data_IF_362093720639
#
_entry.id   IF_362093720639
#
_cell.length_a   1.000
_cell.length_b   1.000
_cell.length_c   1.000
_cell.angle_alpha   90.00
_cell.angle_beta   90.00
_cell.angle_gamma   90.00
#
_symmetry.space_group_name_H-M   'P 1'
#
loop_
_entity.id
_entity.type
_entity.pdbx_description
1 polymer ?
#
# COMPACT_ATOMS: atom_id res chain seq x y z
N UNK A 1 0.53 26.65 11.74
CA UNK A 1 2.38 27.41 12.08
C UNK A 1 3.45 26.33 11.00
N UNK A 2 4.16 26.82 9.93
CA UNK A 2 4.93 25.86 9.15
C UNK A 2 5.87 25.36 10.61
N UNK A 3 6.34 24.06 10.05
CA UNK A 3 7.44 23.19 10.75
C UNK A 3 8.43 23.01 10.46
N UNK A 4 9.87 22.48 10.92
CA UNK A 4 11.42 21.89 10.53
C UNK A 4 10.51 20.93 9.20
N UNK A 5 9.67 19.87 9.42
CA UNK A 5 9.99 19.27 8.61
C UNK A 5 9.12 19.32 7.01
N UNK A 6 8.33 20.38 7.54
CA UNK A 6 7.42 21.05 5.73
C UNK A 6 8.63 22.08 5.57
N UNK A 7 9.70 22.49 6.16
CA UNK A 7 10.78 23.07 5.57
C UNK A 7 12.04 21.82 4.71
N UNK A 8 11.79 20.88 5.53
CA UNK A 8 12.69 20.19 5.00
C UNK A 8 11.84 19.28 3.94
N UNK A 9 10.84 19.04 3.78
CA UNK A 9 10.08 18.75 2.39
C UNK A 9 10.04 20.17 0.96
N UNK A 10 10.22 21.14 1.31
CA UNK A 10 10.21 22.44 0.40
C UNK A 10 11.34 21.72 -0.15
N UNK A 11 12.55 22.05 0.85
CA UNK A 11 14.31 21.94 -0.06
C UNK A 11 14.25 20.14 -0.62
N UNK A 12 13.83 19.86 0.12
CA UNK A 12 14.31 18.09 -0.50
C UNK A 12 13.84 18.54 -1.99
N UNK A 13 12.42 18.65 -2.27
CA UNK A 13 11.67 18.85 -3.47
C UNK A 13 12.92 19.47 -4.78
N UNK A 14 12.97 21.00 -3.92
CA UNK A 14 13.68 21.75 -5.01
C UNK A 14 14.90 21.50 -5.75
N UNK A 15 15.64 20.77 -4.97
CA UNK A 15 17.08 20.05 -5.12
C UNK A 15 17.62 21.02 -5.30
N UNK A 16 17.64 22.56 -5.01
CA UNK A 16 19.01 23.40 -5.40
C UNK A 16 18.75 24.17 -3.97
N UNK A 17 19.70 24.85 -3.71
CA UNK A 17 20.10 25.66 -2.29
C UNK A 17 18.69 26.68 -2.54
N UNK A 18 18.38 27.20 -1.13
CA UNK A 18 17.78 28.11 -0.98
C UNK A 18 17.66 28.91 0.28
N UNK A 19 17.75 30.01 -0.15
CA UNK A 19 17.92 30.75 0.90
C UNK A 19 16.52 31.38 1.94
N UNK A 20 17.17 31.66 3.50
CA UNK A 20 15.78 31.84 4.42
C UNK A 20 14.39 32.31 3.77
N UNK A 21 15.01 33.47 2.79
CA UNK A 21 14.00 34.57 2.61
C UNK A 21 13.00 33.76 1.51
N UNK A 22 14.07 32.84 0.59
CA UNK A 22 13.08 32.38 -0.18
C UNK A 22 11.92 30.94 0.29
N UNK A 23 12.65 30.42 1.44
CA UNK A 23 12.12 29.20 2.06
C UNK A 23 10.89 29.97 2.40
N UNK A 24 10.61 31.11 3.07
CA UNK A 24 9.92 32.51 4.35
C UNK A 24 8.35 32.73 2.92
N UNK A 25 9.31 32.73 1.50
CA UNK A 25 8.34 33.33 0.55
C UNK A 25 7.29 32.06 -0.18
N UNK A 26 8.51 30.74 0.07
CA UNK A 26 7.70 29.30 -0.41
C UNK A 26 6.43 29.14 0.29
N UNK A 27 6.51 29.74 1.50
CA UNK A 27 4.92 29.23 2.56
C UNK A 27 4.22 30.52 2.63
N UNK A 28 4.40 31.45 1.65
CA UNK A 28 3.25 32.80 1.91
C UNK A 28 3.40 33.52 3.30
N UNK A 29 4.91 33.69 3.72
CA UNK A 29 5.04 33.87 4.94
C UNK A 29 5.50 35.30 4.99
N UNK A 30 5.22 36.37 5.76
CA UNK A 30 5.61 37.49 6.30
C UNK A 30 6.91 37.57 6.61
N UNK A 31 7.70 38.05 6.26
CA UNK A 31 9.04 38.55 7.46
C UNK A 31 9.25 38.79 8.48
N UNK A 32 8.63 38.72 9.44
CA UNK A 32 8.63 38.37 10.73
C UNK A 32 8.06 37.14 11.19
N UNK A 33 7.87 35.68 10.04
CA UNK A 33 8.39 34.75 10.34
C UNK A 33 9.54 34.03 9.80
N UNK A 34 10.25 35.24 9.52
CA UNK A 34 12.02 34.78 8.92
C UNK A 34 13.09 33.98 10.00
N UNK A 35 12.63 34.82 11.39
CA UNK A 35 13.96 33.74 12.58
C UNK A 35 13.16 33.11 12.90
N UNK A 36 11.76 32.43 12.95
CA UNK A 36 11.78 31.37 13.11
C UNK A 36 12.16 30.27 12.45
N UNK A 37 11.77 30.57 10.98
CA UNK A 37 12.41 29.56 10.02
C UNK A 37 14.24 29.50 10.13
N UNK A 38 14.65 30.18 10.39
CA UNK A 38 16.32 30.50 10.22
C UNK A 38 16.60 29.66 11.46
N UNK A 39 16.05 29.83 12.17
CA UNK A 39 16.12 29.12 13.62
C UNK A 39 15.99 27.52 13.26
N UNK A 40 14.45 26.92 12.66
CA UNK A 40 14.18 25.76 12.13
C UNK A 40 15.08 24.92 10.84
N UNK A 41 15.76 25.75 10.10
CA UNK A 41 17.13 25.73 9.01
C UNK A 41 18.27 25.26 10.06
N UNK A 42 18.44 25.73 11.21
CA UNK A 42 19.64 25.30 11.82
C UNK A 42 19.85 24.07 12.42
N UNK A 43 18.21 23.66 12.89
CA UNK A 43 17.82 22.75 14.28
C UNK A 43 18.01 21.39 12.58
N UNK A 44 17.40 22.13 11.39
CA UNK A 44 17.71 20.85 10.38
C UNK A 44 19.10 20.46 10.21
N UNK A 45 20.29 21.65 9.86
CA UNK A 45 21.46 21.18 9.87
C UNK A 45 22.17 20.40 11.39
N UNK A 46 21.84 21.07 11.97
CA UNK A 46 22.33 19.86 13.37
C UNK A 46 21.26 18.54 13.19
N UNK A 47 20.61 18.10 12.79
CA UNK A 47 20.01 17.01 12.89
C UNK A 47 20.66 16.14 11.78
N UNK A 48 21.74 16.79 10.59
CA UNK A 48 22.08 16.86 9.70
C UNK A 48 21.56 15.83 8.18
N UNK A 49 20.24 16.06 8.48
CA UNK A 49 19.25 16.70 6.80
C UNK A 49 19.63 17.81 6.14
N UNK A 50 19.88 19.08 6.29
CA UNK A 50 20.64 20.08 5.19
C UNK A 50 22.00 20.30 5.61
N UNK A 51 22.09 20.59 4.52
CA UNK A 51 24.02 21.45 4.96
C UNK A 51 23.64 22.55 4.36
N UNK A 52 24.67 23.51 4.99
CA UNK A 52 24.42 25.11 5.00
C UNK A 52 25.92 25.52 3.47
N UNK A 53 24.80 25.84 2.66
CA UNK A 53 26.37 26.35 1.55
C UNK A 53 26.03 27.99 1.23
N UNK A 54 27.25 28.47 0.10
CA UNK A 54 27.62 29.53 0.13
C UNK A 54 26.22 30.38 -0.73
N UNK A 55 24.93 29.44 -1.12
CA UNK A 55 24.08 29.53 -2.06
C UNK A 55 22.68 29.46 -1.03
N UNK A 56 23.16 28.72 0.62
CA UNK A 56 21.60 29.02 0.67
C UNK A 56 21.98 27.48 1.71
N UNK A 57 20.66 27.03 1.89
CA UNK A 57 20.47 25.44 2.45
C UNK A 57 19.67 24.71 1.68
N UNK A 58 20.27 23.66 1.71
CA UNK A 58 20.30 22.12 0.33
C UNK A 58 19.97 20.84 1.37
N UNK A 59 19.27 20.18 0.88
CA UNK A 59 19.25 19.01 1.18
C UNK A 59 20.35 17.82 1.79
N UNK A 60 20.91 17.53 2.90
CA UNK A 60 22.21 16.69 2.60
C UNK A 60 21.49 15.18 2.02
N UNK A 61 21.89 14.86 1.03
CA UNK A 61 21.51 13.29 0.22
C UNK A 61 22.11 11.99 1.25
N UNK A 62 21.77 12.53 2.38
CA UNK A 62 22.18 11.19 3.07
C UNK A 62 21.02 10.10 3.05
N UNK A 63 21.18 9.05 3.86
CA UNK A 63 20.44 8.00 4.15
C UNK A 63 19.38 8.74 5.29
N UNK A 64 19.28 8.95 6.31
CA UNK A 64 18.63 9.94 7.29
C UNK A 64 17.85 10.94 6.61
N UNK A 65 18.13 11.58 5.69
CA UNK A 65 17.25 12.76 5.15
C UNK A 65 16.34 11.13 3.91
N UNK A 66 16.95 10.90 3.07
CA UNK A 66 16.06 9.84 2.29
C UNK A 66 14.72 8.63 3.25
N UNK A 67 15.52 8.65 3.83
CA UNK A 67 14.25 8.08 5.05
C UNK A 67 13.16 8.52 5.19
N UNK A 68 13.46 10.10 6.04
CA UNK A 68 12.42 11.35 6.15
C UNK A 68 11.62 11.62 5.01
N UNK A 69 12.20 11.62 4.01
CA UNK A 69 11.45 12.51 2.54
C UNK A 69 10.33 10.84 2.51
N UNK A 70 11.09 9.87 2.51
CA UNK A 70 10.06 8.82 1.82
C UNK A 70 8.60 8.50 3.29
N UNK A 71 9.35 8.91 4.19
CA UNK A 71 7.74 8.56 5.40
C UNK A 71 6.99 9.66 4.91
N UNK A 72 7.77 11.43 4.66
CA UNK A 72 6.52 12.30 4.35
C UNK A 72 5.67 12.07 3.40
N UNK A 73 6.67 11.30 2.17
CA UNK A 73 5.86 11.46 0.56
C UNK A 73 4.34 9.99 1.00
N UNK A 74 5.26 9.52 1.73
CA UNK A 74 3.78 8.43 2.40
C UNK A 74 3.03 8.97 2.61
N UNK A 75 3.43 9.59 3.65
CA UNK A 75 2.33 10.81 4.40
C UNK A 75 1.27 11.54 3.94
N UNK A 76 1.72 11.93 2.82
CA UNK A 76 1.26 13.13 1.92
C UNK A 76 0.31 12.47 0.59
N UNK A 77 0.49 11.13 0.05
CA UNK A 77 0.04 10.43 -0.43
C UNK A 77 -1.19 9.69 0.07
N UNK A 78 -0.69 9.76 1.37
CA UNK A 78 -2.26 8.69 2.16
C UNK A 78 -3.43 10.08 3.48
N UNK A 79 -2.70 11.37 2.53
CA UNK A 79 -3.85 12.34 3.68
C UNK A 79 -3.65 13.00 4.78
N UNK A 80 -2.62 11.99 5.19
CA UNK A 80 -2.36 11.90 6.87
C UNK A 80 -1.19 13.29 7.12
N UNK A 81 -1.33 13.68 7.82
CA UNK A 81 -0.09 15.30 8.33
C UNK A 81 0.94 14.03 9.07
N UNK A 82 2.29 14.17 8.38
CA UNK A 82 3.29 13.88 8.54
C UNK A 82 4.12 14.11 10.23
N UNK A 83 3.31 15.27 10.63
CA UNK A 83 3.90 16.03 11.87
C UNK A 83 3.22 14.91 12.65
N UNK A 84 2.16 14.08 12.73
CA UNK A 84 1.53 13.38 13.75
C UNK A 84 2.64 12.08 14.08
N UNK A 85 3.50 12.08 13.38
CA UNK A 85 4.07 10.66 12.77
C UNK A 85 5.44 11.11 13.51
N UNK A 86 5.65 11.89 13.69
CA UNK A 86 7.60 12.90 13.15
C UNK A 86 7.79 13.40 14.78
N UNK A 87 6.79 12.37 15.58
CA UNK A 87 7.06 13.08 17.26
C UNK A 87 7.70 11.78 17.93
N UNK A 88 8.84 12.28 18.19
CA UNK A 88 10.24 11.77 19.64
C UNK A 88 8.98 10.29 20.55
N UNK A 89 7.96 11.18 21.08
CA UNK A 89 7.51 10.24 22.19
C UNK A 89 6.41 8.83 21.04
N UNK A 90 6.01 9.51 20.19
CA UNK A 90 5.23 8.06 19.20
C UNK A 90 6.40 7.43 18.83
N UNK A 91 7.40 7.63 18.46
CA UNK A 91 8.52 6.68 18.07
C UNK A 91 8.91 5.78 19.33
N UNK A 92 8.95 6.48 20.51
CA UNK A 92 8.93 5.91 21.72
C UNK A 92 7.77 4.78 21.89
N UNK A 93 6.56 5.22 21.77
CA UNK A 93 5.78 4.54 22.01
C UNK A 93 5.75 2.90 21.05
N UNK A 94 5.70 3.52 19.69
CA UNK A 94 6.08 2.28 18.69
C UNK A 94 7.40 1.13 18.85
N UNK A 95 8.06 1.74 19.83
CA UNK A 95 9.24 0.66 19.94
C UNK A 95 8.82 -0.08 20.79
N UNK A 96 7.88 0.19 21.90
CA UNK A 96 7.41 -0.89 22.74
C UNK A 96 6.39 -1.67 21.91
N UNK A 97 5.76 -0.78 21.61
CA UNK A 97 4.45 -1.81 21.10
C UNK A 97 4.38 -2.48 19.91
N UNK A 98 5.52 -2.60 19.31
CA UNK A 98 6.26 -3.84 18.27
C UNK A 98 6.76 -4.65 18.63
N UNK A 99 7.35 -4.78 19.77
CA UNK A 99 7.84 -5.96 20.65
C UNK A 99 6.53 -6.76 21.44
N UNK A 100 5.49 -6.56 21.25
CA UNK A 100 4.66 -7.43 21.54
C UNK A 100 3.25 -7.77 20.69
N UNK A 101 2.89 -8.95 20.68
CA UNK A 101 1.19 -9.05 19.59
C UNK A 101 0.02 -8.46 20.01
N UNK A 102 -0.05 -8.60 21.08
CA UNK A 102 -1.23 -7.29 21.84
C UNK A 102 -0.55 -6.13 22.66
N UNK A 103 -0.68 -5.19 22.85
CA UNK A 103 -0.77 -3.72 24.22
C UNK A 103 -1.58 -2.96 24.39
N UNK A 104 -1.74 -3.06 25.55
CA UNK A 104 -2.19 -2.11 26.50
C UNK A 104 -1.71 -0.96 26.70
N UNK A 105 -2.49 -0.05 26.97
CA UNK A 105 -1.94 1.55 27.81
C UNK A 105 -0.87 1.24 28.92
N UNK A 106 -0.77 0.39 29.85
CA UNK A 106 -0.13 -0.27 30.49
C UNK A 106 1.34 -0.71 30.26
N UNK A 107 1.25 -1.44 29.18
CA UNK A 107 2.49 -2.34 28.38
C UNK A 107 3.27 -0.73 27.19
N UNK A 108 2.73 -0.25 26.81
CA UNK A 108 3.34 0.92 26.32
C UNK A 108 3.66 2.33 27.30
N UNK A 109 3.25 1.53 28.65
CA UNK A 109 3.74 2.87 29.16
C UNK A 109 3.33 4.29 28.95
N UNK A 110 2.29 4.33 28.63
CA UNK A 110 1.23 5.42 28.32
C UNK A 110 0.04 6.10 28.93
N UNK A 111 -0.07 7.16 29.00
CA UNK A 111 -1.72 8.11 29.46
C UNK A 111 -3.03 7.37 28.23
N UNK A 112 -3.71 6.57 29.01
CA UNK A 112 -4.42 5.97 28.33
C UNK A 112 -5.06 7.09 27.14
N UNK A 113 -5.42 8.64 27.22
CA UNK A 113 -6.10 9.29 26.94
C UNK A 113 -4.80 9.67 25.58
N UNK A 114 -3.40 9.29 25.75
CA UNK A 114 -2.32 9.41 24.57
C UNK A 114 -2.25 8.03 23.89
N UNK A 115 -2.49 7.27 24.51
CA UNK A 115 -2.44 5.65 23.78
C UNK A 115 -3.94 5.84 22.84
N UNK A 116 -4.75 6.13 23.43
CA UNK A 116 -6.13 6.16 21.94
C UNK A 116 -5.70 7.17 21.02
N UNK A 117 -5.53 8.15 21.46
CA UNK A 117 -4.51 8.99 20.37
C UNK A 117 -3.77 8.27 19.43
N UNK A 118 -2.51 7.66 19.41
CA UNK A 118 -1.68 7.14 18.71
C UNK A 118 -2.47 5.83 18.13
N UNK A 119 -3.43 5.22 18.51
CA UNK A 119 -4.22 4.23 17.85
C UNK A 119 -5.12 4.46 16.63
N UNK A 120 -5.76 6.07 17.23
CA UNK A 120 -6.25 6.61 16.03
C UNK A 120 -5.67 6.98 14.97
N UNK A 121 -4.34 7.79 15.74
CA UNK A 121 -2.75 8.06 14.32
C UNK A 121 -2.61 6.35 13.67
N UNK A 122 -2.50 5.07 13.93
CA UNK A 122 -2.63 4.25 13.62
C UNK A 122 -3.58 3.48 12.66
N UNK A 123 -4.35 4.07 12.90
CA UNK A 123 -5.99 3.36 12.36
C UNK A 123 -6.13 4.10 11.17
N UNK A 124 -5.40 5.14 10.72
CA UNK A 124 -5.66 6.39 9.36
C UNK A 124 -4.84 5.66 9.13
N UNK A 125 -3.74 4.77 9.15
CA UNK A 125 -3.07 3.98 8.14
C UNK A 125 -3.30 2.69 7.52
N UNK A 126 -4.69 2.21 8.72
CA UNK A 126 -4.63 0.61 8.62
C UNK A 126 -3.77 -0.23 9.35
N UNK A 127 -2.94 0.12 9.90
CA UNK A 127 -1.93 -0.51 11.24
C UNK A 127 -2.38 -0.50 12.10
N UNK A 128 -3.53 -0.37 12.89
CA UNK A 128 -3.99 -1.30 14.30
C UNK A 128 -5.43 -2.02 14.04
N UNK A 129 -5.69 -2.94 14.52
CA UNK A 129 -6.38 -3.57 14.95
C UNK A 129 -7.13 -3.15 16.67
N UNK A 130 -8.51 -2.70 16.65
CA UNK A 130 -8.76 -2.52 18.38
C UNK A 130 -9.43 -4.14 18.72
N UNK A 131 -8.80 -5.19 19.27
CA UNK A 131 -9.36 -6.20 19.97
C UNK A 131 -9.91 -5.99 21.00
N UNK A 132 -10.33 -5.28 21.69
CA UNK A 132 -11.30 -5.00 22.60
C UNK A 132 -11.26 -3.42 23.45
N UNK A 133 -12.16 -2.97 23.61
CA UNK A 133 -12.63 -1.88 24.20
C UNK A 133 -13.01 -1.07 25.86
N UNK A 134 -12.66 -2.49 26.61
CA UNK A 134 -12.79 -2.56 28.31
C UNK A 134 -12.37 -3.94 28.55
N UNK A 135 -11.05 -3.62 28.89
CA UNK A 135 -10.04 -3.21 28.58
C UNK A 135 -9.49 -2.82 27.34
N UNK A 136 -8.95 -1.40 26.78
CA UNK A 136 -8.22 -1.48 25.38
C UNK A 136 -7.55 -2.10 25.66
N UNK A 137 -7.59 -2.81 24.16
CA UNK A 137 -6.20 -3.64 23.62
C UNK A 137 -6.14 -3.45 22.17
N UNK A 138 -5.35 -3.91 21.78
CA UNK A 138 -4.97 -3.52 20.38
C UNK A 138 -3.46 -4.49 19.84
N UNK A 139 -3.61 -4.50 18.95
CA UNK A 139 -2.35 -5.37 17.96
C UNK A 139 -2.45 -4.21 16.75
N UNK A 140 -1.03 -3.84 16.77
CA UNK A 140 -0.42 -2.62 15.83
C UNK A 140 0.58 -4.06 14.88
N UNK A 141 0.21 -3.78 13.48
CA UNK A 141 0.90 -4.16 12.43
C UNK A 141 2.13 -3.84 11.98
N UNK A 142 3.17 -3.89 11.74
CA UNK A 142 4.12 -4.27 11.61
C UNK A 142 3.65 -3.63 9.92
N UNK A 143 4.78 -2.58 9.36
CA UNK A 143 4.54 -2.07 8.32
C UNK A 143 5.88 -0.97 8.28
N UNK A 144 6.51 -1.15 6.86
CA UNK A 144 7.77 -0.59 6.51
C UNK A 144 7.43 0.87 6.99
N UNK A 145 6.73 2.14 6.80
CA UNK A 145 6.71 3.02 7.18
C UNK A 145 6.86 2.99 8.84
N UNK A 146 6.72 2.28 9.98
CA UNK A 146 6.51 2.43 11.05
C UNK A 146 8.11 1.56 11.35
N UNK A 147 8.64 1.04 10.47
CA UNK A 147 10.08 0.87 10.38
C UNK A 147 11.19 1.91 10.41
N UNK A 148 10.98 2.34 9.53
CA UNK A 148 11.42 3.97 8.77
C UNK A 148 11.42 4.89 9.62
N UNK A 149 9.99 4.73 10.15
CA UNK A 149 10.30 6.10 11.67
C UNK A 149 10.89 5.77 12.78
N UNK A 150 10.66 4.14 12.98
CA UNK A 150 11.82 4.51 14.44
C UNK A 150 13.76 4.02 13.78
N UNK A 151 13.59 3.66 12.49
CA UNK A 151 15.26 3.69 12.15
C UNK A 151 15.77 5.86 12.28
N UNK A 152 14.89 6.42 11.51
CA UNK A 152 15.41 7.55 11.62
C UNK A 152 14.95 8.62 13.00
N UNK A 153 14.53 7.96 13.87
CA UNK A 153 14.75 8.45 15.38
C UNK A 153 15.91 7.55 16.61
N UNK A 154 16.22 6.59 15.42
CA UNK A 154 17.76 5.56 16.45
C UNK A 154 17.26 4.71 17.01
N UNK A 155 15.81 3.94 16.40
CA UNK A 155 15.59 2.90 17.59
C UNK A 155 16.18 2.12 16.64
N UNK A 156 17.13 0.82 16.99
CA UNK A 156 17.47 -0.59 16.46
C UNK A 156 16.23 -1.41 16.47
N UNK A 157 16.18 -1.95 15.33
CA UNK A 157 14.93 -2.95 15.02
C UNK A 157 15.74 -4.43 14.79
N UNK A 158 15.60 -4.73 15.83
CA UNK A 158 16.37 -6.78 15.93
C UNK A 158 14.74 -7.39 16.22
N UNK A 159 13.68 -6.91 16.19
CA UNK A 159 12.40 -7.70 16.89
C UNK A 159 12.15 -8.08 15.63
N UNK A 160 12.03 -7.43 14.40
CA UNK A 160 11.03 -7.90 12.79
C UNK A 160 11.98 -8.79 12.42
N UNK A 161 12.94 -8.91 12.01
CA UNK A 161 13.50 -9.92 11.41
C UNK A 161 13.46 -12.09 12.00
N UNK A 162 13.00 -11.15 13.66
CA UNK A 162 13.23 -12.59 14.05
C UNK A 162 11.37 -13.44 13.84
N UNK A 163 10.49 -12.56 13.76
CA UNK A 163 9.10 -13.00 13.69
C UNK A 163 8.62 -13.17 12.09
N UNK A 164 9.19 -12.36 11.44
CA UNK A 164 9.08 -12.67 9.99
C UNK A 164 10.04 -13.99 9.38
N UNK A 165 10.65 -14.43 10.06
CA UNK A 165 11.96 -15.99 9.53
C UNK A 165 10.33 -17.23 10.03
N UNK A 166 9.59 -17.12 10.99
CA UNK A 166 9.41 -18.19 11.65
C UNK A 166 8.30 -18.32 10.75
N UNK A 167 7.22 -17.48 10.61
CA UNK A 167 6.38 -17.47 9.22
C UNK A 167 6.54 -17.96 7.96
N UNK A 168 7.73 -17.14 7.48
CA UNK A 168 8.30 -17.50 6.03
C UNK A 168 8.74 -18.98 5.66
N UNK A 169 9.12 -19.52 6.55
CA UNK A 169 9.86 -21.06 6.81
C UNK A 169 8.37 -22.05 6.85
N UNK A 170 7.45 -21.59 7.79
CA UNK A 170 6.07 -22.50 7.65
C UNK A 170 5.51 -22.33 6.57
N UNK A 171 5.42 -20.98 6.21
CA UNK A 171 4.34 -20.96 4.45
C UNK A 171 5.18 -21.46 3.01
N UNK A 172 6.74 -21.59 3.87
CA UNK A 172 7.62 -22.66 2.40
C UNK A 172 7.19 -24.36 2.85
N UNK A 173 7.28 -24.51 4.17
CA UNK A 173 6.79 -25.97 4.74
C UNK A 173 5.55 -26.10 3.85
N UNK A 174 4.25 -25.23 4.17
CA UNK A 174 3.24 -25.39 3.69
C UNK A 174 3.06 -25.58 1.94
N UNK A 175 3.46 -24.60 1.31
CA UNK A 175 3.90 -24.34 -0.25
C UNK A 175 4.22 -25.75 -0.99
N UNK A 176 5.69 -25.93 0.28
CA UNK A 176 5.97 -27.52 -0.35
C UNK A 176 5.09 -29.10 -0.58
N UNK A 177 4.38 -28.96 0.79
CA UNK A 177 3.36 -29.56 1.00
C UNK A 177 2.36 -29.49 -0.26
N UNK A 178 1.18 -28.24 -0.37
CA UNK A 178 0.66 -27.82 -1.51
C UNK A 178 1.20 -28.32 -2.73
N UNK A 179 2.38 -28.04 -3.49
CA UNK A 179 3.20 -28.52 -4.26
C UNK A 179 3.41 -30.18 -4.65
N UNK A 180 3.64 -30.97 -3.67
CA UNK A 180 3.36 -32.00 -3.43
C UNK A 180 2.28 -32.64 -3.28
N UNK A 181 1.22 -32.52 -2.99
CA UNK A 181 0.24 -32.56 -2.86
C UNK A 181 -0.39 -32.67 -4.53
N UNK A 182 -0.55 -31.69 -4.92
CA UNK A 182 -1.03 -31.23 -6.42
C UNK A 182 -0.25 -32.47 -7.67
N UNK A 183 0.92 -32.94 -7.14
CA UNK A 183 1.22 -33.70 -8.27
C UNK A 183 0.43 -35.23 -8.02
N UNK A 184 -0.24 -35.42 -6.54
CA UNK A 184 -0.40 -36.53 -6.28
C UNK A 184 -1.64 -37.05 -6.43
N UNK A 185 -2.43 -36.27 -6.15
CA UNK A 185 -4.13 -35.85 -6.30
C UNK A 185 -4.52 -34.64 -7.57
N UNK A 186 -4.54 -35.03 -7.93
CA UNK A 186 -4.81 -34.11 -9.67
C UNK A 186 -6.49 -33.42 -9.15
N UNK A 187 -7.25 -34.68 -8.82
CA UNK A 187 -8.12 -34.45 -8.90
C UNK A 187 -8.46 -33.43 -7.44
N UNK A 188 -8.17 -33.55 -6.45
CA UNK A 188 -8.48 -33.21 -5.31
C UNK A 188 -7.81 -31.67 -5.96
N UNK A 189 -6.45 -31.43 -6.46
CA UNK A 189 -6.30 -29.87 -6.59
C UNK A 189 -7.46 -29.19 -7.51
N UNK A 190 -7.59 -29.97 -8.43
CA UNK A 190 -8.74 -28.95 -9.53
C UNK A 190 -9.64 -28.85 -8.87
N UNK A 191 -10.60 -29.35 -7.62
CA UNK A 191 -11.53 -29.20 -6.99
C UNK A 191 -11.32 -27.67 -5.69
N UNK A 192 -9.89 -27.88 -5.35
CA UNK A 192 -9.91 -26.54 -4.70
C UNK A 192 -9.73 -25.44 -5.14
N UNK A 193 -9.45 -25.58 -6.80
CA UNK A 193 -8.95 -24.29 -7.33
C UNK A 193 -10.37 -23.83 -7.88
N UNK A 194 -10.79 -24.69 -7.91
CA UNK A 194 -12.38 -24.25 -8.36
C UNK A 194 -13.34 -23.62 -7.45
N UNK A 195 -13.06 -24.07 -5.84
CA UNK A 195 -13.84 -23.72 -4.59
C UNK A 195 -13.30 -22.17 -4.56
N UNK A 196 -11.86 -22.10 -4.79
CA UNK A 196 -10.94 -21.22 -5.02
C UNK A 196 -11.58 -20.32 -5.30
N UNK A 197 -11.93 -20.18 -6.99
CA UNK A 197 -11.92 -19.75 -7.76
C UNK A 197 -13.75 -18.88 -8.12
N UNK A 198 -14.77 -19.82 -7.27
CA UNK A 198 -16.60 -19.36 -7.55
C UNK A 198 -16.20 -18.38 -6.36
N UNK A 199 -15.27 -18.73 -5.14
CA UNK A 199 -15.32 -17.83 -3.52
C UNK A 199 -14.92 -16.56 -4.39
N UNK A 200 -13.40 -16.74 -5.36
CA UNK A 200 -12.74 -14.94 -5.27
C UNK A 200 -13.81 -14.34 -6.28
N UNK A 201 -14.11 -14.93 -7.38
CA UNK A 201 -15.35 -13.99 -8.12
C UNK A 201 -16.63 -13.51 -7.56
N UNK A 202 -17.29 -13.96 -6.53
CA UNK A 202 -18.42 -13.38 -5.84
C UNK A 202 -17.77 -12.58 -4.72
N UNK A 203 -16.56 -12.78 -3.91
CA UNK A 203 -16.18 -11.71 -3.13
C UNK A 203 -15.59 -10.76 -3.65
N UNK A 204 -15.14 -10.55 -5.03
CA UNK A 204 -14.33 -9.40 -5.54
C UNK A 204 -15.69 -8.80 -6.35
N UNK A 205 -16.92 -9.02 -6.85
CA UNK A 205 -18.24 -8.54 -7.30
C UNK A 205 -18.52 -7.89 -6.84
N UNK A 206 -19.19 -8.83 -5.39
CA UNK A 206 -19.84 -8.32 -4.23
C UNK A 206 -19.44 -7.10 -3.75
N UNK A 207 -17.47 -6.91 -4.22
CA UNK A 207 -17.40 -5.66 -3.61
C UNK A 207 -17.64 -4.22 -4.46
N UNK A 208 -18.18 -4.80 -5.68
CA UNK A 208 -18.03 -4.04 -6.65
C UNK A 208 -19.85 -3.66 -6.89
N UNK A 209 -20.53 -4.17 -5.88
CA UNK A 209 -21.95 -4.24 -5.93
C UNK A 209 -22.81 -5.15 -6.09
N UNK A 210 -22.21 -5.96 -7.28
CA UNK A 210 -23.01 -7.27 -7.91
C UNK A 210 -24.23 -7.99 -6.75
N UNK A 211 -25.06 -8.23 -7.01
CA UNK A 211 -26.13 -8.23 -6.14
C UNK A 211 -26.34 -10.11 -5.98
N UNK A 212 -25.41 -10.60 -6.84
CA UNK A 212 -25.52 -11.94 -6.86
C UNK A 212 -25.09 -12.71 -5.37
N UNK A 213 -25.41 -13.61 -5.02
CA UNK A 213 -25.20 -13.90 -4.01
C UNK A 213 -24.25 -15.40 -3.89
N UNK A 214 -23.17 -15.78 -3.10
CA UNK A 214 -22.35 -16.85 -2.89
C UNK A 214 -22.41 -18.38 -3.75
N UNK A 215 -24.21 -18.46 -3.32
CA UNK A 215 -24.98 -19.65 -3.53
C UNK A 215 -25.20 -19.24 -5.33
N UNK A 216 -25.91 -18.72 -5.67
CA UNK A 216 -26.33 -18.05 -7.29
C UNK A 216 -24.80 -18.31 -7.68
N UNK A 217 -24.01 -17.70 -7.46
CA UNK A 217 -22.47 -17.63 -8.34
C UNK A 217 -21.95 -18.89 -8.46
N UNK A 218 -22.39 -20.25 -7.34
CA UNK A 218 -21.76 -21.37 -6.96
C UNK A 218 -22.98 -21.93 -8.16
N UNK A 219 -24.25 -21.69 -8.41
CA UNK A 219 -25.02 -22.37 -9.26
C UNK A 219 -25.07 -21.89 -10.85
N UNK A 220 -24.65 -20.33 -11.05
CA UNK A 220 -23.92 -20.01 -12.12
C UNK A 220 -22.77 -20.42 -12.90
N UNK A 221 -21.91 -21.21 -12.00
CA UNK A 221 -20.57 -21.29 -12.57
C UNK A 221 -20.55 -22.53 -12.57
N UNK A 222 -20.96 -23.29 -11.52
CA UNK A 222 -20.57 -24.92 -11.41
C UNK A 222 -21.93 -25.99 -12.13
N UNK A 223 -23.03 -25.40 -11.82
CA UNK A 223 -23.90 -26.47 -12.40
C UNK A 223 -24.39 -26.21 -13.77
N UNK A 224 -23.99 -24.66 -14.01
CA UNK A 224 -24.22 -24.15 -15.54
C UNK A 224 -25.91 -23.36 -15.30
N UNK A 225 -26.37 -23.49 -14.24
CA UNK A 225 -27.73 -23.13 -13.90
C UNK A 225 -27.88 -21.65 -13.84
N UNK A 226 -28.89 -20.75 -14.64
CA UNK A 226 -28.88 -19.78 -13.73
C UNK A 226 -30.43 -19.60 -13.48
N UNK A 227 -30.58 -18.92 -12.10
CA UNK A 227 -32.11 -18.46 -11.44
C UNK A 227 -32.93 -17.64 -12.27
N UNK A 228 -34.02 -18.02 -11.89
CA UNK A 228 -34.55 -16.67 -12.92
C UNK A 228 -35.56 -15.11 -12.87
N UNK A 229 -34.84 -15.30 -11.23
CA UNK A 229 -34.63 -14.01 -10.45
C UNK A 229 -33.71 -13.19 -10.78
N UNK A 230 -32.58 -13.64 -11.62
CA UNK A 230 -31.35 -12.67 -11.91
C UNK A 230 -31.25 -11.74 -13.23
N UNK A 231 -30.36 -10.27 -13.17
CA UNK A 231 -30.70 -9.68 -14.27
C UNK A 231 -29.73 -10.13 -14.87
N UNK A 232 -30.09 -10.09 -16.20
CA UNK A 232 -28.74 -10.88 -17.47
C UNK A 232 -27.16 -10.09 -17.34
N UNK A 233 -27.51 -8.61 -16.98
CA UNK A 233 -26.16 -8.02 -17.48
C UNK A 233 -25.35 -8.43 -15.48
N UNK A 234 -25.86 -8.69 -14.61
CA UNK A 234 -25.02 -9.12 -13.41
C UNK A 234 -24.62 -10.67 -13.60
N UNK A 235 -25.30 -11.83 -14.25
CA UNK A 235 -24.92 -13.05 -14.51
C UNK A 235 -23.65 -12.53 -15.72
N UNK A 236 -23.91 -12.13 -16.43
CA UNK A 236 -22.91 -11.81 -17.15
C UNK A 236 -21.40 -12.00 -17.39
N UNK A 237 -21.89 -10.50 -16.17
CA UNK A 237 -20.23 -10.25 -15.42
C UNK A 237 -19.71 -11.04 -14.53
N UNK A 238 -20.62 -11.75 -14.07
CA UNK A 238 -19.68 -12.98 -13.05
C UNK A 238 -18.85 -14.27 -14.28
N UNK A 239 -19.39 -14.31 -15.31
CA UNK A 239 -19.44 -15.16 -16.25
C UNK A 239 -17.55 -14.58 -16.99
N UNK A 240 -17.87 -13.11 -17.03
CA UNK A 240 -17.24 -12.42 -17.56
C UNK A 240 -15.56 -12.51 -16.62
N UNK A 241 -15.63 -12.17 -15.00
CA UNK A 241 -14.67 -11.69 -14.19
C UNK A 241 -14.60 -13.46 -13.85
N UNK A 242 -15.23 -14.74 -14.34
CA UNK A 242 -14.74 -16.03 -14.57
C UNK A 242 -13.67 -16.54 -15.48
N UNK A 243 -13.97 -15.73 -16.55
CA UNK A 243 -13.36 -15.91 -17.72
C UNK A 243 -11.87 -15.51 -17.72
N UNK A 244 -12.08 -13.94 -16.94
CA UNK A 244 -10.80 -13.18 -17.17
C UNK A 244 -9.75 -14.15 -16.55
N UNK A 245 -10.26 -14.73 -14.94
CA UNK A 245 -9.70 -15.13 -14.25
C UNK A 245 -8.72 -16.75 -14.33
N UNK A 246 -9.53 -17.46 -15.47
CA UNK A 246 -8.97 -18.58 -16.31
C UNK A 246 -7.74 -18.35 -16.80
N UNK A 247 -8.09 -16.95 -17.69
CA UNK A 247 -6.85 -16.78 -18.73
C UNK A 247 -5.79 -16.52 -18.02
N UNK A 248 -5.91 -15.50 -16.13
CA UNK A 248 -4.86 -15.10 -15.87
C UNK A 248 -4.10 -16.38 -14.90
N UNK A 249 -5.06 -17.64 -14.81
CA UNK A 249 -4.35 -19.18 -14.28
C UNK A 249 -3.96 -19.96 -15.29
N UNK A 250 -4.33 -19.56 -16.35
CA UNK A 250 -3.60 -20.28 -17.97
C UNK A 250 -2.22 -19.57 -18.10
N UNK A 251 -2.30 -18.25 -18.09
CA UNK A 251 -1.16 -17.47 -18.54
C UNK A 251 -0.10 -17.60 -17.47
N UNK A 252 -0.51 -17.61 -16.12
CA UNK A 252 0.45 -18.27 -15.12
C UNK A 252 1.12 -20.00 -15.29
N UNK A 253 -0.02 -20.67 -15.68
CA UNK A 253 0.70 -22.00 -15.68
C UNK A 253 1.36 -22.17 -17.29
N UNK A 254 1.50 -20.94 -18.13
CA UNK A 254 2.38 -21.22 -19.24
C UNK A 254 3.81 -20.35 -19.01
N UNK A 255 3.95 -20.15 -17.99
CA UNK A 255 4.47 -18.82 -17.22
C UNK A 255 4.90 -17.96 -18.31
N UNK A 256 3.73 -17.33 -18.47
CA UNK A 256 4.24 -16.17 -19.23
C UNK A 256 3.72 -14.55 -18.54
N UNK A 257 5.21 -13.58 -18.84
CA UNK A 257 5.39 -12.54 -17.46
C UNK A 257 4.33 -11.41 -17.90
N UNK A 258 3.98 -11.08 -16.96
CA UNK A 258 2.49 -10.03 -16.63
C UNK A 258 3.68 -8.66 -17.79
N UNK A 259 2.20 -8.62 -18.21
CA UNK A 259 2.61 -6.88 -19.05
C UNK A 259 1.42 -6.35 -19.13
N UNK A 260 1.58 -4.91 -19.47
CA UNK A 260 0.41 -4.04 -19.52
C UNK A 260 -0.47 -4.55 -20.56
N UNK A 261 -0.14 -5.25 -21.76
CA UNK A 261 -1.10 -5.77 -22.59
C UNK A 261 -1.74 -6.86 -22.34
N UNK A 262 -0.90 -7.11 -21.58
CA UNK A 262 -2.02 -8.79 -20.51
C UNK A 262 -2.59 -8.46 -19.82
N UNK A 263 -2.90 -7.17 -18.58
CA UNK A 263 -3.56 -6.47 -17.73
C UNK A 263 -4.94 -6.10 -18.62
N UNK A 264 -4.58 -5.23 -19.94
CA UNK A 264 -5.60 -4.77 -20.55
C UNK A 264 -6.76 -5.64 -21.46
N UNK A 265 -5.95 -6.84 -21.77
CA UNK A 265 -6.89 -8.26 -21.83
C UNK A 265 -7.59 -8.79 -21.23
N UNK A 266 -7.03 -8.86 -19.75
CA UNK A 266 -8.22 -9.04 -18.40
C UNK A 266 -8.97 -8.58 -18.22
N UNK A 267 -8.59 -7.00 -18.10
CA UNK A 267 -9.89 -6.16 -17.91
C UNK A 267 -10.58 -5.85 -19.68
N UNK A 268 -10.42 -6.28 -20.38
CA UNK A 268 -11.03 -6.40 -21.35
C UNK A 268 -12.08 -8.00 -21.58
N UNK A 269 -11.59 -8.63 -20.96
CA UNK A 269 -12.67 -10.26 -20.83
C UNK A 269 -13.62 -9.73 -19.79
N UNK A 270 -13.27 -9.27 -18.38
CA UNK A 270 -14.01 -8.59 -17.45
C UNK A 270 -15.12 -7.97 -17.47
N UNK A 271 -14.28 -6.56 -18.94
CA UNK A 271 -15.58 -5.73 -18.82
C UNK A 271 -16.69 -6.03 -20.05
N UNK A 272 -16.23 -7.33 -20.94
CA UNK A 272 -16.76 -7.16 -22.02
C UNK A 272 -18.44 -6.91 -22.58
N UNK A 273 -18.99 -6.65 -21.15
CA UNK A 273 -20.39 -5.89 -21.84
C UNK A 273 -20.45 -4.46 -21.04
N UNK A 274 -19.30 -3.68 -21.28
CA UNK A 274 -19.22 -1.96 -21.61
C UNK A 274 -18.22 -1.92 -22.13
N UNK A 275 -18.17 -2.03 -23.65
CA UNK A 275 -17.52 -2.00 -24.41
C UNK A 275 -16.65 -0.60 -25.07
N UNK A 276 -17.18 0.67 -23.78
CA UNK A 276 -16.87 1.45 -23.84
C UNK A 276 -15.24 1.69 -23.09
N UNK A 277 -15.50 1.43 -22.02
CA UNK A 277 -14.12 0.93 -21.29
C UNK A 277 -12.86 -0.11 -21.12
N UNK A 278 -13.99 -1.61 -21.73
CA UNK A 278 -13.34 -2.52 -22.13
C UNK A 278 -11.83 -2.87 -22.57
N UNK A 279 -11.09 -3.21 -21.77
CA UNK A 279 -9.78 -3.12 -22.16
C UNK A 279 -9.03 -1.79 -22.53
N UNK A 280 -9.06 -0.68 -21.52
CA UNK A 280 -8.93 0.56 -22.21
C UNK A 280 -8.67 1.18 -20.67
N UNK A 281 -7.29 1.74 -21.13
CA UNK A 281 -6.91 2.85 -19.79
C UNK A 281 -7.87 4.06 -19.77
N UNK A 282 -8.34 4.71 -18.57
CA UNK A 282 -9.10 5.86 -18.43
C UNK A 282 -8.26 6.72 -19.05
N UNK A 283 -9.18 7.74 -19.82
CA UNK A 283 -8.84 9.33 -19.92
C UNK A 283 -9.55 10.14 -19.30
N UNK A 284 -10.40 9.90 -18.38
CA UNK A 284 -11.19 10.90 -17.54
C UNK A 284 -10.24 10.49 -15.96
N UNK A 285 -10.74 12.06 -15.40
CA UNK A 285 -10.82 12.01 -13.83
C UNK A 285 -11.71 10.95 -13.25
N UNK A 286 -11.55 10.24 -12.26
CA UNK A 286 -12.16 9.36 -11.64
C UNK A 286 -12.25 9.60 -10.25
N UNK A 287 -13.26 8.97 -8.74
CA UNK A 287 -13.46 9.55 -7.60
C UNK A 287 -13.72 7.57 -7.41
N UNK A 288 -13.19 7.44 -6.50
CA UNK A 288 -13.26 6.37 -5.51
C UNK A 288 -14.71 6.45 -4.46
N UNK A 289 -15.43 6.12 -4.72
CA UNK A 289 -17.30 6.44 -4.12
C UNK A 289 -16.68 5.79 -2.80
N UNK A 290 -16.97 6.71 -1.78
CA UNK A 290 -16.82 6.09 -0.39
C UNK A 290 -15.58 6.60 0.30
N UNK A 291 -14.37 6.84 -0.80
CA UNK A 291 -13.39 7.27 -0.28
C UNK A 291 -12.25 8.56 -1.22
N UNK A 292 -13.13 9.83 -0.67
CA UNK A 292 -12.94 10.87 -1.26
C UNK A 292 -11.16 11.22 -1.23
N UNK A 293 -10.89 10.96 -0.27
CA UNK A 293 -9.49 11.71 -0.02
C UNK A 293 -8.55 10.68 -0.66
N UNK A 294 -8.84 9.35 -1.13
CA UNK A 294 -7.93 8.30 -1.49
C UNK A 294 -7.44 9.28 -2.70
N UNK A 295 -6.59 9.66 -3.78
CA UNK A 295 -5.77 10.47 -4.49
C UNK A 295 -5.36 9.03 -5.35
N UNK A 296 -5.90 9.19 -6.76
CA UNK A 296 -5.38 7.84 -7.58
C UNK A 296 -4.72 9.02 -8.40
N UNK A 297 -3.42 8.69 -9.37
CA UNK A 297 -2.78 9.15 -10.70
C UNK A 297 -4.16 9.48 -11.25
N UNK A 298 -3.46 11.26 -11.97
CA UNK A 298 -4.10 12.18 -13.16
C UNK A 298 -4.56 11.31 -13.98
N UNK A 299 -5.20 11.34 -15.15
CA UNK A 299 -5.29 10.66 -16.19
C UNK A 299 -3.90 10.90 -16.79
N UNK A 300 -3.63 11.79 -17.33
CA UNK A 300 -2.52 12.21 -17.62
C UNK A 300 -1.06 11.55 -17.85
N UNK A 301 -1.11 11.06 -16.42
CA UNK A 301 0.46 10.02 -16.17
C UNK A 301 0.21 9.00 -15.71
N UNK A 302 -1.05 8.33 -16.36
CA UNK A 302 -1.73 6.70 -16.30
C UNK A 302 -0.18 5.83 -17.00
N UNK A 303 0.14 6.52 -18.13
CA UNK A 303 0.87 5.43 -19.17
C UNK A 303 2.04 5.71 -18.28
N UNK A 304 2.95 6.99 -17.78
CA UNK A 304 3.98 6.96 -17.15
C UNK A 304 4.14 6.10 -15.78
N UNK A 305 2.98 5.96 -15.11
CA UNK A 305 3.52 5.64 -14.09
C UNK A 305 3.37 3.94 -14.12
N UNK A 306 2.20 3.44 -15.35
CA UNK A 306 2.15 2.11 -15.35
C UNK A 306 3.40 1.96 -15.93
N UNK A 307 4.15 2.58 -16.57
CA UNK A 307 5.31 2.27 -17.55
C UNK A 307 6.48 1.84 -16.41
N UNK A 308 7.01 2.66 -15.58
CA UNK A 308 7.37 3.12 -14.08
C UNK A 308 7.20 1.58 -13.42
N UNK A 309 5.85 0.92 -13.16
CA UNK A 309 5.70 -0.14 -12.47
C UNK A 309 6.20 -1.20 -12.97
N UNK A 310 5.75 -1.54 -14.01
CA UNK A 310 6.16 -2.95 -14.85
C UNK A 310 7.68 -2.71 -15.04
N UNK A 311 8.28 -1.49 -15.32
CA UNK A 311 9.49 -1.94 -15.15
C UNK A 311 10.35 -2.35 -13.79
N UNK A 312 9.92 -2.41 -12.77
CA UNK A 312 9.89 -2.78 -11.56
C UNK A 312 10.02 -4.05 -11.76
N UNK A 313 8.65 -4.56 -12.02
CA UNK A 313 7.83 -5.48 -12.01
C UNK A 313 9.23 -6.62 -12.63
N UNK A 314 9.55 -5.95 -13.82
CA UNK A 314 10.43 -6.79 -14.91
C UNK A 314 11.93 -6.86 -14.40
N UNK A 315 12.23 -6.30 -13.55
CA UNK A 315 13.68 -6.13 -13.03
C UNK A 315 13.85 -7.47 -11.54
N UNK A 316 12.25 -6.99 -10.92
CA UNK A 316 12.17 -8.04 -9.86
C UNK A 316 12.17 -9.59 -10.67
N UNK A 317 11.40 -9.98 -11.89
CA UNK A 317 10.97 -11.12 -12.34
C UNK A 317 12.51 -11.77 -12.68
N UNK A 318 13.19 -10.78 -13.05
CA UNK A 318 14.58 -10.91 -13.63
C UNK A 318 15.67 -11.63 -12.66
N UNK A 319 15.47 -11.62 -11.47
CA UNK A 319 16.07 -11.97 -10.09
C UNK A 319 16.15 -13.30 -10.36
N UNK A 320 17.55 -13.89 -10.47
CA UNK A 320 17.54 -15.18 -10.46
C UNK A 320 16.68 -16.32 -9.40
N UNK A 321 17.06 -15.96 -8.19
CA UNK A 321 16.37 -16.39 -7.00
C UNK A 321 15.71 -15.35 -6.20
N UNK A 322 14.68 -15.35 -5.91
CA UNK A 322 13.65 -14.59 -4.81
C UNK A 322 13.03 -15.31 -3.64
N UNK A 323 13.27 -15.11 -1.97
CA UNK A 323 12.66 -15.72 -1.64
C UNK A 323 11.07 -15.65 -1.21
N UNK A 324 10.31 -16.52 -0.88
CA UNK A 324 9.14 -15.99 -0.47
C UNK A 324 8.58 -14.75 0.35
N UNK A 325 9.23 -14.56 0.98
CA UNK A 325 8.90 -12.71 1.27
C UNK A 325 9.06 -12.10 0.75
N UNK A 326 10.48 -12.34 -0.57
CA UNK A 326 10.38 -10.81 -1.49
C UNK A 326 9.20 -10.66 -2.51
N UNK A 327 8.37 -11.91 -3.13
CA UNK A 327 7.58 -12.37 -3.53
C UNK A 327 6.71 -11.63 -3.26
N UNK A 328 6.38 -11.90 -1.73
CA UNK A 328 5.04 -11.51 -0.71
C UNK A 328 5.17 -9.92 -0.90
N UNK A 329 6.25 -9.16 -0.30
CA UNK A 329 6.12 -8.13 -0.28
C UNK A 329 6.62 -7.44 -1.64
N UNK A 330 7.06 -8.09 -2.58
CA UNK A 330 6.70 -7.30 -3.97
C UNK A 330 5.27 -7.37 -5.08
N UNK A 331 4.58 -8.56 -4.31
CA UNK A 331 3.04 -8.35 -4.33
C UNK A 331 2.12 -7.65 -3.94
N UNK A 332 3.03 -7.35 -2.60
CA UNK A 332 1.89 -6.23 -1.77
C UNK A 332 2.36 -4.79 -2.39
N UNK A 333 3.37 -4.20 -2.49
CA UNK A 333 3.72 -3.79 -3.50
C UNK A 333 3.18 -2.90 -4.56
N UNK A 334 3.33 -3.95 -5.63
CA UNK A 334 2.75 -4.16 -6.96
C UNK A 334 1.52 -3.92 -6.83
N UNK A 335 0.43 -4.31 -5.89
CA UNK A 335 -0.96 -3.99 -5.58
C UNK A 335 -1.63 -2.77 -4.89
N UNK A 336 -0.62 -2.65 -4.32
CA UNK A 336 -0.61 -1.23 -3.63
C UNK A 336 -0.26 0.01 -4.82
N UNK A 337 0.60 -0.04 -5.41
CA UNK A 337 0.82 1.10 -6.46
C UNK A 337 -0.12 1.36 -7.61
N UNK A 338 -0.66 -0.44 -7.56
CA UNK A 338 -1.46 -0.72 -8.79
C UNK A 338 -2.80 0.02 -8.74
N UNK A 339 -3.15 0.34 -7.57
CA UNK A 339 -4.82 0.66 -6.52
C UNK A 339 -4.24 2.35 -6.86
N UNK A 340 -3.25 2.91 -6.75
CA UNK A 340 -2.72 4.18 -6.61
C UNK A 340 -2.98 4.94 -7.85
N UNK A 341 -2.29 4.17 -9.24
CA UNK A 341 -2.09 4.42 -10.32
C UNK A 341 -3.82 4.68 -10.82
N UNK A 342 -4.84 3.18 -10.49
CA UNK A 342 -6.38 3.44 -10.58
C UNK A 342 -6.27 3.38 -12.52
N UNK A 343 -5.85 2.58 -13.04
CA UNK A 343 -6.13 2.79 -14.42
C UNK A 343 -7.23 2.51 -15.44
N UNK A 344 -8.07 1.84 -14.33
CA UNK A 344 -9.47 1.56 -15.16
C UNK A 344 -10.77 2.94 -14.78
N UNK A 345 -11.54 2.92 -15.62
CA UNK A 345 -12.86 3.45 -14.98
C UNK A 345 -13.91 2.62 -14.74
N UNK A 346 -13.97 1.89 -14.00
CA UNK A 346 -14.77 0.98 -13.45
C UNK A 346 -14.85 0.88 -12.14
#
# INVERSE_FOLDING_TARGET
MVTKYDIFELIYKNRAPMKPVDVVRGFNKSEGDYHAIHKQLRELVALGLLRKTEYGFEADMNKKAEILYGIIQHCLKNNVSYNYLLDKNFAAFLSKALQKEEITPKDADTHPRTFKKYLEILNRFGLVLIISRKPLRAKIFYNILLNNLLIYFGYKHEVITESTHVYSKEIERELNIFKRLRKKDEAGYRKVVRDFEISFVYHSLSLEGNPITLSETFKILQDKVIPGNLKSLDVDEVKNYQEAILQMLKDSAEKKVLNIASVLNYHGIAMRNVPKIAGKIRTDEVYIKGNPDFKITKAENIKRELDALFEKYDEFVRKEKSSIREILNFAVYFHNEFQHIHPFAD
#
